data_IF_508222931429
#
_entry.id   IF_508222931429
#
_cell.length_a   1.000
_cell.length_b   1.000
_cell.length_c   1.000
_cell.angle_alpha   90.00
_cell.angle_beta   90.00
_cell.angle_gamma   90.00
#
_symmetry.space_group_name_H-M   'P 1'
#
loop_
_entity.id
_entity.type
_entity.pdbx_description
1 polymer ?
#
# COMPACT_ATOMS: atom_id res chain seq x y z
N UNK A 1 19.48 14.28 -5.91
CA UNK A 1 20.65 13.88 -5.19
C UNK A 1 21.36 15.58 -5.37
N UNK A 2 21.56 15.89 -4.44
CA UNK A 2 22.41 16.85 -3.27
C UNK A 2 23.88 16.31 -3.65
N UNK A 3 24.85 16.34 -4.54
CA UNK A 3 26.12 16.20 -4.07
C UNK A 3 26.71 17.07 -3.69
N UNK A 4 27.26 17.01 -2.45
CA UNK A 4 27.96 18.21 -1.37
C UNK A 4 29.71 17.44 -1.76
N UNK A 5 30.09 18.38 -2.76
CA UNK A 5 31.39 18.27 -2.27
C UNK A 5 31.98 19.66 -1.60
N UNK A 6 32.86 19.29 -0.71
CA UNK A 6 33.80 19.92 0.01
C UNK A 6 35.40 19.76 -0.59
N UNK A 7 35.95 20.89 -1.24
CA UNK A 7 37.35 20.78 -1.64
C UNK A 7 37.66 20.20 -2.58
N UNK A 8 36.75 19.47 -3.79
CA UNK A 8 36.87 18.87 -4.56
C UNK A 8 36.69 16.84 -3.99
N UNK A 9 36.52 16.91 -3.22
CA UNK A 9 36.12 15.44 -2.77
C UNK A 9 34.66 15.53 -2.44
N UNK A 10 34.29 14.04 -3.30
CA UNK A 10 33.08 13.89 -3.27
C UNK A 10 33.19 13.35 -1.31
N UNK A 11 32.07 13.53 -0.97
CA UNK A 11 31.96 13.15 0.31
C UNK A 11 30.64 12.02 0.03
N UNK A 12 30.96 10.93 0.35
CA UNK A 12 29.61 9.80 0.29
C UNK A 12 29.19 10.12 1.83
N UNK A 13 28.13 11.10 2.00
CA UNK A 13 27.13 10.28 3.24
C UNK A 13 26.49 9.43 2.83
N UNK A 14 26.89 8.02 3.63
CA UNK A 14 26.76 7.09 3.77
C UNK A 14 24.99 7.33 4.36
N UNK A 15 24.23 7.77 3.37
CA UNK A 15 22.81 7.46 4.17
C UNK A 15 22.41 5.83 4.67
N UNK A 16 22.18 5.50 5.71
CA UNK A 16 21.64 4.25 6.23
C UNK A 16 20.50 4.23 5.64
N UNK A 17 20.30 3.02 4.69
CA UNK A 17 19.09 2.36 4.52
C UNK A 17 18.03 2.39 5.41
N UNK A 18 17.05 2.60 5.89
CA UNK A 18 15.97 2.52 6.57
C UNK A 18 14.26 1.82 5.70
N UNK A 19 13.68 1.15 6.52
CA UNK A 19 12.60 1.02 5.89
C UNK A 19 11.67 0.69 7.26
N UNK A 20 10.26 1.38 7.17
CA UNK A 20 9.12 1.22 8.22
C UNK A 20 8.16 1.29 7.41
N UNK A 21 7.37 0.76 8.01
CA UNK A 21 5.83 -0.02 8.03
C UNK A 21 5.16 1.39 8.42
N UNK A 22 4.13 2.32 7.67
CA UNK A 22 2.88 2.94 8.20
C UNK A 22 1.69 2.05 8.20
N UNK A 23 0.90 2.80 9.23
CA UNK A 23 -0.57 1.63 9.15
C UNK A 23 -1.26 3.38 9.30
N UNK A 24 -1.71 3.45 7.97
CA UNK A 24 -2.44 5.15 7.18
C UNK A 24 -3.30 4.63 7.99
N UNK A 25 -4.26 6.04 8.43
CA UNK A 25 -5.47 6.03 9.05
C UNK A 25 -6.41 6.64 7.44
N UNK A 26 -7.48 6.60 7.56
CA UNK A 26 -8.69 7.32 6.69
C UNK A 26 -8.44 8.47 7.29
N UNK A 27 -8.27 9.30 5.51
CA UNK A 27 -8.54 10.91 6.11
C UNK A 27 -7.15 12.02 6.14
N UNK A 28 -6.19 10.54 5.55
CA UNK A 28 -4.37 11.44 5.61
C UNK A 28 -3.96 11.24 4.08
N UNK A 29 -3.52 11.88 3.42
CA UNK A 29 -3.19 11.96 2.53
C UNK A 29 -1.83 11.42 2.39
N UNK A 30 -1.66 10.48 1.49
CA UNK A 30 -0.10 9.94 0.69
C UNK A 30 0.66 10.50 0.69
N UNK A 31 1.28 11.62 1.46
CA UNK A 31 2.25 12.78 0.37
C UNK A 31 2.96 13.14 1.67
N UNK A 32 4.32 13.62 1.24
CA UNK A 32 5.37 13.95 2.75
C UNK A 32 4.99 15.78 3.37
N UNK A 33 4.23 16.43 1.98
CA UNK A 33 3.43 17.82 2.58
C UNK A 33 2.47 17.78 1.77
N UNK A 34 1.26 18.77 1.90
CA UNK A 34 0.17 18.81 1.61
C UNK A 34 -0.09 20.78 1.55
N UNK A 35 0.15 21.20 0.48
CA UNK A 35 -0.21 22.65 0.35
C UNK A 35 -1.46 22.66 0.78
N UNK A 36 -2.46 22.05 0.73
CA UNK A 36 -4.01 22.19 1.33
C UNK A 36 -3.87 21.87 2.75
N UNK A 37 -2.80 21.95 3.41
CA UNK A 37 -2.77 21.89 5.21
C UNK A 37 -3.82 20.67 5.85
N UNK A 38 -4.08 19.46 4.85
CA UNK A 38 -4.68 18.45 5.14
C UNK A 38 -3.54 17.28 5.81
N UNK A 39 -3.92 16.58 6.96
CA UNK A 39 -3.18 15.87 7.38
C UNK A 39 -2.59 14.76 6.56
N UNK A 40 -1.22 14.50 6.17
CA UNK A 40 -0.55 13.90 5.65
C UNK A 40 0.89 12.74 6.23
N UNK A 41 1.37 12.37 5.68
CA UNK A 41 2.75 10.85 6.51
C UNK A 41 3.69 11.61 6.93
N UNK A 42 3.82 12.69 6.84
CA UNK A 42 5.31 13.61 7.57
C UNK A 42 4.45 13.67 8.84
N UNK A 43 2.95 14.13 9.19
CA UNK A 43 2.68 14.44 10.50
C UNK A 43 2.68 13.41 12.06
N UNK A 44 3.18 12.06 10.90
CA UNK A 44 3.07 10.91 12.01
C UNK A 44 4.51 10.63 12.22
N UNK A 45 5.68 10.82 11.46
CA UNK A 45 7.11 11.01 11.58
C UNK A 45 7.71 11.70 12.16
N UNK A 46 8.23 11.68 13.59
CA UNK A 46 9.02 12.24 14.33
C UNK A 46 10.67 12.49 13.56
N UNK A 47 10.95 13.86 13.57
CA UNK A 47 12.39 13.68 12.78
C UNK A 47 13.58 13.42 13.75
N UNK A 48 13.47 13.47 15.24
CA UNK A 48 14.29 12.73 15.95
C UNK A 48 14.65 11.55 16.10
N UNK A 49 13.37 10.88 15.83
CA UNK A 49 13.57 8.98 15.81
C UNK A 49 13.53 8.51 14.47
N UNK A 50 12.76 9.01 13.91
CA UNK A 50 13.17 8.88 11.90
C UNK A 50 13.67 9.23 10.83
N UNK A 51 14.58 8.78 9.98
CA UNK A 51 15.21 9.27 9.43
C UNK A 51 14.56 9.86 8.18
N UNK A 52 15.12 10.93 7.11
CA UNK A 52 14.06 11.30 6.08
C UNK A 52 13.84 9.87 5.36
N UNK A 53 12.39 9.75 4.85
CA UNK A 53 11.77 8.97 3.68
C UNK A 53 10.84 9.45 3.45
N UNK A 54 10.47 8.81 2.63
CA UNK A 54 9.11 8.79 1.31
C UNK A 54 8.15 7.94 1.20
N UNK A 55 7.30 7.87 0.85
CA UNK A 55 6.27 6.83 0.75
C UNK A 55 6.51 5.93 -0.80
N UNK A 56 6.02 4.79 -0.09
CA UNK A 56 6.60 3.58 -1.80
C UNK A 56 5.20 3.51 -1.94
N UNK A 57 4.93 4.26 -3.16
CA UNK A 57 3.48 4.66 -4.06
C UNK A 57 2.36 4.86 -2.68
N UNK A 58 1.57 4.76 -3.51
CA UNK A 58 -0.16 6.06 -2.61
C UNK A 58 -1.29 4.97 -2.01
N UNK A 59 -1.83 5.21 -0.98
CA UNK A 59 -3.00 4.72 -0.96
C UNK A 59 -4.28 5.81 -0.65
N UNK A 60 -5.36 6.11 -1.47
CA UNK A 60 -5.90 6.98 -1.00
C UNK A 60 -6.21 7.61 -0.20
N UNK A 61 -7.02 8.94 -0.09
CA UNK A 61 -6.97 9.29 1.42
C UNK A 61 -7.90 8.89 2.81
N UNK A 62 -9.34 7.91 2.10
CA UNK A 62 -10.24 6.97 2.59
C UNK A 62 -9.72 5.97 2.53
N UNK A 63 -8.74 5.20 2.34
CA UNK A 63 -8.28 3.52 1.93
C UNK A 63 -7.22 4.03 3.30
N UNK A 64 -7.58 2.82 4.22
CA UNK A 64 -6.67 2.69 5.59
C UNK A 64 -5.68 1.77 5.09
N UNK A 65 -4.68 0.96 5.94
CA UNK A 65 -3.49 0.34 6.05
C UNK A 65 -2.21 0.77 6.16
N UNK A 66 -1.18 -0.50 5.51
CA UNK A 66 -0.10 -0.62 5.19
C UNK A 66 0.48 0.13 4.30
N UNK A 67 1.35 1.16 4.16
CA UNK A 67 2.20 2.13 3.38
C UNK A 67 3.61 1.71 3.95
N UNK A 68 4.38 1.40 3.11
CA UNK A 68 6.07 1.47 3.43
C UNK A 68 6.65 2.82 2.85
N UNK A 69 7.49 3.14 3.77
CA UNK A 69 8.42 4.97 4.25
C UNK A 69 9.62 3.82 3.89
N UNK A 70 10.56 4.43 2.86
CA UNK A 70 11.94 4.25 3.13
C UNK A 70 12.43 5.23 2.44
N UNK A 71 14.06 5.33 1.95
CA UNK A 71 14.77 6.12 1.82
C UNK A 71 15.45 5.47 0.22
N UNK A 72 14.81 4.00 0.45
CA UNK A 72 15.95 3.27 -0.87
C UNK A 72 15.02 3.00 -1.97
N UNK A 73 15.38 3.70 -2.99
CA UNK A 73 15.31 4.19 -4.13
C UNK A 73 14.91 3.77 -5.42
N UNK A 74 15.91 2.72 -5.41
CA UNK A 74 16.11 1.35 -6.31
C UNK A 74 14.54 0.71 -5.85
N UNK A 75 14.72 0.00 -4.48
CA UNK A 75 13.25 -0.73 -3.67
C UNK A 75 12.14 -0.01 -3.96
N UNK A 76 12.38 1.25 -4.19
CA UNK A 76 10.81 1.94 -4.30
C UNK A 76 10.21 1.99 -5.84
N UNK A 77 11.41 2.17 -6.42
CA UNK A 77 10.94 1.84 -8.23
C UNK A 77 10.51 0.65 -8.40
N UNK A 78 11.01 -0.55 -8.23
CA UNK A 78 11.02 -2.27 -8.30
C UNK A 78 9.62 -2.44 -7.53
N UNK A 79 9.14 -1.96 -6.34
CA UNK A 79 7.94 -2.02 -5.57
C UNK A 79 6.90 -1.70 -6.33
N UNK A 80 7.14 -0.50 -7.23
CA UNK A 80 5.64 0.25 -7.65
C UNK A 80 5.45 0.22 -9.02
N UNK A 81 6.44 -0.41 -9.99
CA UNK A 81 6.96 -0.74 -10.90
C UNK A 81 5.72 -2.08 -11.19
N UNK A 82 4.91 -1.70 -12.54
CA UNK A 82 4.19 -3.15 -13.10
C UNK A 82 4.68 -4.28 -13.31
N UNK A 83 6.32 -3.87 -13.70
CA UNK A 83 6.39 -5.08 -14.28
C UNK A 83 7.10 -6.01 -13.15
N UNK A 84 7.00 -5.53 -11.70
CA UNK A 84 7.46 -6.65 -10.86
C UNK A 84 6.49 -7.09 -10.08
N UNK A 85 5.30 -7.33 -10.60
CA UNK A 85 4.01 -7.53 -10.25
C UNK A 85 3.48 -8.11 -8.93
N UNK A 86 4.24 -7.14 -7.85
CA UNK A 86 3.93 -6.99 -6.52
C UNK A 86 2.80 -6.95 -5.71
N UNK A 87 2.37 -8.02 -5.29
CA UNK A 87 1.13 -8.19 -4.84
C UNK A 87 0.77 -7.51 -3.73
N UNK A 88 -0.47 -6.77 -3.70
CA UNK A 88 -0.91 -6.13 -2.30
C UNK A 88 -2.60 -7.23 -2.20
N UNK A 89 -2.22 -7.16 -0.66
CA UNK A 89 -3.62 -7.81 -0.09
C UNK A 89 -4.51 -6.52 0.44
N UNK A 90 -5.81 -6.70 0.47
CA UNK A 90 -6.38 -5.37 0.80
C UNK A 90 -8.01 -6.46 1.13
N UNK A 91 -8.37 -5.75 2.74
CA UNK A 91 -9.33 -5.89 3.29
C UNK A 91 -10.53 -5.12 2.93
N UNK A 92 -11.95 -5.63 2.30
CA UNK A 92 -12.76 -5.20 1.67
C UNK A 92 -14.22 -5.47 2.30
N UNK A 93 -14.85 -4.21 2.69
CA UNK A 93 -15.73 -3.70 3.63
C UNK A 93 -17.07 -3.71 2.64
N UNK A 94 -18.11 -4.35 1.80
CA UNK A 94 -18.87 -3.90 1.61
C UNK A 94 -20.45 -4.49 2.27
N UNK A 95 -22.00 -3.44 1.34
CA UNK A 95 -23.16 -4.24 2.07
C UNK A 95 -23.23 -5.12 1.44
N UNK A 96 -24.20 -6.01 2.32
CA UNK A 96 -24.59 -7.67 1.87
C UNK A 96 -26.04 -7.70 1.21
N UNK A 97 -26.71 -9.09 0.62
CA UNK A 97 -25.53 -10.03 0.55
C UNK A 97 -24.37 -9.81 -0.55
N UNK A 98 -23.67 -10.61 -0.57
CA UNK A 98 -23.21 -10.61 -2.28
C UNK A 98 -22.99 -12.54 -2.83
N UNK A 99 -23.08 -12.12 -3.67
CA UNK A 99 -23.93 -13.43 -4.60
C UNK A 99 -22.82 -14.21 -4.81
N UNK A 100 -23.33 -16.01 -5.00
CA UNK A 100 -22.23 -16.89 -5.79
C UNK A 100 -21.75 -16.44 -6.85
N UNK A 101 -20.16 -16.69 -7.01
CA UNK A 101 -20.20 -16.39 -8.74
C UNK A 101 -19.12 -14.78 -8.63
N UNK A 102 -19.06 -13.69 -7.68
CA UNK A 102 -18.99 -12.70 -7.79
C UNK A 102 -17.24 -12.62 -7.59
N UNK A 103 -16.90 -13.48 -6.91
CA UNK A 103 -15.28 -14.36 -6.56
C UNK A 103 -14.67 -14.79 -8.17
N UNK A 104 -15.64 -15.70 -8.81
CA UNK A 104 -14.88 -15.93 -10.31
C UNK A 104 -15.08 -14.96 -11.10
N UNK A 105 -16.09 -14.11 -11.20
CA UNK A 105 -16.24 -12.96 -12.01
C UNK A 105 -15.11 -11.99 -11.85
N UNK A 106 -14.64 -11.93 -10.85
CA UNK A 106 -13.56 -10.89 -10.51
C UNK A 106 -12.13 -11.43 -10.64
N UNK A 107 -12.02 -13.09 -10.64
CA UNK A 107 -10.72 -13.20 -11.26
C UNK A 107 -10.53 -13.61 -12.43
N UNK A 108 -11.58 -13.56 -13.20
CA UNK A 108 -11.74 -14.24 -14.53
C UNK A 108 -11.63 -12.30 -15.64
N UNK A 109 -12.13 -11.34 -14.60
CA UNK A 109 -11.74 -10.24 -15.19
C UNK A 109 -12.77 -9.30 -14.90
N UNK A 110 -13.27 -7.93 -14.66
CA UNK A 110 -13.92 -6.72 -15.06
C UNK A 110 -13.20 -6.06 -15.85
N UNK A 111 -14.16 -5.77 -16.77
CA UNK A 111 -14.08 -4.52 -17.69
C UNK A 111 -14.76 -3.29 -17.00
N UNK A 112 -13.59 -2.52 -17.10
CA UNK A 112 -13.65 -1.48 -17.10
C UNK A 112 -13.20 -0.11 -17.89
N UNK A 113 -13.49 0.90 -17.79
CA UNK A 113 -12.82 1.87 -18.69
C UNK A 113 -11.39 2.01 -19.20
N UNK A 114 -10.37 1.73 -18.40
CA UNK A 114 -9.14 1.71 -18.83
C UNK A 114 -8.64 -0.06 -19.16
N UNK A 115 -9.56 -0.81 -19.25
CA UNK A 115 -9.38 -2.03 -19.38
C UNK A 115 -9.55 -3.31 -18.65
N UNK A 116 -9.50 -4.57 -18.54
CA UNK A 116 -9.94 -5.36 -17.82
C UNK A 116 -8.90 -5.18 -16.50
N UNK A 117 -9.62 -5.22 -15.50
CA UNK A 117 -9.00 -5.44 -14.27
C UNK A 117 -9.36 -6.87 -13.46
N UNK A 118 -8.23 -7.17 -12.82
CA UNK A 118 -8.45 -9.39 -12.00
C UNK A 118 -8.12 -9.11 -11.25
N UNK A 119 -9.06 -9.91 -9.96
CA UNK A 119 -8.05 -10.51 -8.87
C UNK A 119 -7.10 -11.79 -8.72
N UNK A 120 -6.40 -11.66 -8.21
CA UNK A 120 -4.82 -13.14 -7.90
C UNK A 120 -6.11 -14.36 -6.98
N UNK A 121 -6.76 -13.41 -6.16
CA UNK A 121 -7.36 -14.25 -5.17
C UNK A 121 -8.64 -13.38 -4.80
N UNK A 122 -9.69 -14.28 -4.30
CA UNK A 122 -10.85 -13.56 -3.47
C UNK A 122 -11.17 -14.67 -2.29
N UNK A 123 -11.50 -14.14 -0.92
CA UNK A 123 -11.87 -14.61 0.45
C UNK A 123 -13.06 -14.21 0.75
N UNK A 124 -14.02 -14.54 0.99
CA UNK A 124 -14.60 -14.57 1.79
C UNK A 124 -14.54 -14.79 3.61
N UNK A 125 -13.81 -14.12 4.21
CA UNK A 125 -13.43 -13.51 5.49
C UNK A 125 -14.90 -13.80 6.53
N UNK A 126 -16.00 -12.66 5.79
CA UNK A 126 -17.11 -12.70 7.37
C UNK A 126 -18.14 -12.08 6.61
N UNK A 127 -19.35 -12.81 7.02
CA UNK A 127 -20.55 -12.05 6.49
C UNK A 127 -21.65 -11.96 8.05
N UNK A 128 -21.86 -10.51 8.45
CA UNK A 128 -23.05 -10.15 9.08
C UNK A 128 -24.28 -10.07 8.06
N UNK A 129 -25.42 -9.51 8.78
CA UNK A 129 -26.41 -8.99 8.50
C UNK A 129 -25.83 -7.36 8.27
N UNK A 130 -25.99 -7.48 6.84
CA UNK A 130 -25.66 -5.82 6.72
C UNK A 130 -23.75 -5.16 5.76
N UNK A 131 -23.24 -5.92 6.44
CA UNK A 131 -21.50 -6.70 6.31
C UNK A 131 -21.03 -7.51 6.42
N UNK A 132 -20.29 -7.45 4.44
CA UNK A 132 -19.76 -8.41 4.30
C UNK A 132 -18.36 -8.27 4.13
N UNK A 133 -16.83 -9.13 4.61
CA UNK A 133 -15.86 -9.22 4.30
C UNK A 133 -15.21 -9.75 3.82
N UNK A 134 -14.50 -9.29 2.71
CA UNK A 134 -13.44 -9.85 1.73
C UNK A 134 -12.06 -9.11 1.25
N UNK A 135 -11.43 -10.77 2.02
CA UNK A 135 -9.82 -10.70 1.11
C UNK A 135 -9.46 -11.20 -0.17
N UNK A 136 -8.97 -9.31 -0.80
CA UNK A 136 -8.48 -9.44 -2.15
C UNK A 136 -6.94 -9.65 -2.39
N UNK A 137 -6.90 -10.24 -3.36
CA UNK A 137 -5.30 -10.29 -3.79
C UNK A 137 -4.90 -9.52 -5.06
N UNK A 138 -4.14 -8.79 -5.31
CA UNK A 138 -4.11 -8.19 -6.51
C UNK A 138 -3.05 -7.46 -7.26
N UNK A 139 -2.09 -7.32 -8.20
CA UNK A 139 -1.05 -6.60 -8.41
C UNK A 139 -0.96 -5.33 -9.21
N UNK A 140 -2.20 -5.29 -10.06
CA UNK A 140 -2.68 -3.99 -10.15
C UNK A 140 -2.47 -2.60 -9.37
N UNK A 141 -1.46 -1.82 -9.92
CA UNK A 141 -1.17 -0.35 -8.99
C UNK A 141 -2.26 0.46 -9.76
N UNK A 142 -3.12 0.30 -10.99
CA UNK A 142 -3.64 1.11 -11.46
C UNK A 142 -5.00 2.12 -10.49
N UNK A 143 -5.38 3.31 -10.53
CA UNK A 143 -5.80 4.77 -10.00
C UNK A 143 -6.98 3.45 -9.37
N UNK A 144 -7.20 3.84 -8.31
CA UNK A 144 -8.56 2.96 -7.24
C UNK A 144 -9.30 2.32 -7.71
N UNK A 145 -8.29 0.98 -8.68
CA UNK A 145 -8.78 -0.28 -9.03
C UNK A 145 -9.84 -1.15 -8.44
N UNK A 146 -9.10 -1.26 -7.14
CA UNK A 146 -10.65 -2.45 -5.94
C UNK A 146 -11.93 -1.50 -5.54
N UNK A 147 -11.99 -0.41 -5.54
CA UNK A 147 -12.85 0.34 -5.85
C UNK A 147 -13.91 0.42 -6.54
N UNK A 148 -13.34 0.89 -8.10
CA UNK A 148 -14.43 0.85 -9.53
C UNK A 148 -14.86 -0.67 -9.61
N UNK A 149 -13.80 -2.07 -9.11
CA UNK A 149 -13.99 -3.66 -9.66
C UNK A 149 -15.21 -3.59 -8.74
N UNK A 150 -14.89 -3.20 -7.63
CA UNK A 150 -16.42 -3.91 -6.56
C UNK A 150 -17.59 -2.90 -7.26
N UNK A 151 -17.72 -1.72 -7.57
CA UNK A 151 -18.48 -0.62 -8.13
C UNK A 151 -19.26 -1.55 -9.12
N UNK A 152 -18.26 -1.79 -9.94
CA UNK A 152 -18.85 -2.53 -11.48
C UNK A 152 -19.42 -4.09 -10.98
N UNK A 153 -19.70 -4.20 -10.13
CA UNK A 153 -20.16 -5.41 -9.43
C UNK A 153 -21.76 -5.25 -8.74
N UNK A 154 -21.42 -3.90 -8.77
CA UNK A 154 -22.81 -3.10 -7.55
C UNK A 154 -22.91 -4.02 -6.13
N UNK A 155 -21.53 -3.86 -5.76
CA UNK A 155 -20.96 -3.75 -4.73
C UNK A 155 -19.98 -2.55 -4.09
N UNK A 156 -20.20 -1.55 -3.87
CA UNK A 156 -19.59 -0.43 -3.65
C UNK A 156 -18.92 -0.64 -2.60
N UNK A 157 -17.49 -0.16 -2.19
CA UNK A 157 -16.59 -0.41 -0.82
C UNK A 157 -16.92 0.45 -0.18
N UNK A 158 -17.50 0.12 1.03
CA UNK A 158 -17.96 0.61 2.40
C UNK A 158 -16.45 1.37 2.98
N UNK A 159 -15.60 0.01 3.47
CA UNK A 159 -13.93 0.54 4.10
C UNK A 159 -13.08 -0.44 3.23
N UNK A 160 -12.18 0.00 3.14
CA UNK A 160 -10.51 -0.16 2.29
C UNK A 160 -9.62 -0.32 3.14
N UNK A 161 -9.11 -1.38 3.59
CA UNK A 161 -7.51 -1.35 4.33
C UNK A 161 -6.68 -2.30 3.60
N UNK A 162 -5.67 -2.08 3.39
CA UNK A 162 -4.33 -2.44 2.54
C UNK A 162 -3.73 -3.20 3.56
N UNK A 163 -3.14 -4.57 3.88
CA UNK A 163 -2.94 -5.81 4.81
C UNK A 163 -1.63 -6.00 4.52
N UNK A 164 -1.26 -6.31 3.10
CA UNK A 164 0.14 -6.97 2.77
C UNK A 164 0.64 -5.81 1.74
N UNK A 165 1.73 -5.76 1.60
CA UNK A 165 2.66 -5.52 0.51
C UNK A 165 3.57 -6.54 0.32
N UNK A 166 3.43 -7.19 -0.73
CA UNK A 166 4.32 -8.30 -1.28
C UNK A 166 4.33 -9.25 0.35
N UNK A 167 5.48 -9.99 0.84
CA UNK A 167 5.54 -10.36 1.80
C UNK A 167 5.50 -9.57 3.12
N UNK A 168 5.07 -8.13 3.66
CA UNK A 168 5.23 -7.28 4.19
C UNK A 168 3.58 -7.05 4.96
N UNK A 169 3.54 -7.51 6.09
CA UNK A 169 2.16 -7.57 7.03
C UNK A 169 1.94 -6.75 7.86
N UNK A 170 0.70 -6.03 7.80
CA UNK A 170 0.51 -5.21 8.48
C UNK A 170 0.21 -5.10 10.40
N UNK A 171 -0.30 -7.21 10.26
CA UNK A 171 -0.46 -7.21 11.27
C UNK A 171 -1.34 -6.74 12.40
N UNK A 172 -1.15 -6.86 13.61
CA UNK A 172 -1.33 -6.00 14.82
C UNK A 172 -1.38 -4.73 15.04
N UNK A 173 -0.56 -4.13 14.18
CA UNK A 173 0.34 -2.81 14.12
C UNK A 173 -1.03 -1.51 14.29
N UNK A 174 -1.29 -0.82 15.51
CA UNK A 174 -1.97 0.15 15.59
C UNK A 174 -2.35 1.49 14.30
N UNK A 175 -3.22 1.86 14.03
CA UNK A 175 -3.70 2.87 13.04
C UNK A 175 -2.68 3.82 13.38
N UNK A 176 -1.84 4.60 12.60
CA UNK A 176 -1.43 5.85 13.45
C UNK A 176 0.28 5.57 13.59
N UNK A 177 0.91 4.65 13.79
CA UNK A 177 2.22 3.95 13.93
C UNK A 177 2.84 3.74 13.10
N UNK A 178 3.99 4.10 12.97
CA UNK A 178 5.15 3.89 12.13
C UNK A 178 6.20 3.22 13.15
N UNK A 179 6.41 2.02 12.68
CA UNK A 179 7.21 1.00 12.87
C UNK A 179 8.67 0.62 11.88
N UNK A 180 9.82 0.44 12.46
CA UNK A 180 10.99 -0.37 11.33
C UNK A 180 10.56 -1.87 11.52
N UNK A 181 10.88 -1.92 9.76
CA UNK A 181 10.94 -3.52 9.46
C UNK A 181 12.12 -4.59 10.49
N UNK A 182 11.44 -5.21 10.48
CA UNK A 182 12.94 -6.32 11.31
C UNK A 182 13.43 -6.86 10.20
N UNK A 183 14.65 -7.15 10.67
CA UNK A 183 15.80 -7.49 9.68
C UNK A 183 15.37 -8.95 8.08
N UNK A 184 14.43 -9.50 9.02
CA UNK A 184 14.01 -10.63 8.38
C UNK A 184 12.65 -10.52 7.23
N UNK A 185 11.77 -8.93 7.99
CA UNK A 185 11.17 -8.67 6.95
C UNK A 185 11.86 -7.61 5.67
N UNK A 186 13.12 -6.97 5.82
CA UNK A 186 13.76 -6.08 4.91
C UNK A 186 14.34 -7.24 4.07
N UNK A 187 14.95 -8.84 4.30
CA UNK A 187 15.44 -9.42 3.15
C UNK A 187 14.07 -10.43 2.36
N UNK A 188 13.13 -10.40 2.86
CA UNK A 188 12.17 -11.28 2.41
C UNK A 188 11.73 -10.05 1.09
N UNK A 189 11.71 -8.62 1.61
CA UNK A 189 10.72 -7.73 1.01
C UNK A 189 11.82 -7.55 0.03
N UNK A 190 13.29 -7.33 -0.38
CA UNK A 190 14.57 -7.34 -1.40
C UNK A 190 14.25 -8.74 -2.14
N UNK A 191 14.29 -9.55 -1.35
CA UNK A 191 14.20 -10.51 -2.11
C UNK A 191 13.02 -10.63 -3.34
N UNK A 192 11.81 -10.06 -2.46
CA UNK A 192 10.85 -10.73 -3.61
C UNK A 192 10.77 -9.78 -4.86
N UNK A 193 11.35 -8.31 -4.89
CA UNK A 193 11.85 -7.93 -6.35
C UNK A 193 13.08 -8.20 -6.82
N UNK A 194 14.02 -9.31 -6.58
CA UNK A 194 15.31 -9.82 -6.91
C UNK A 194 16.67 -8.83 -6.39
N UNK A 195 16.08 -8.17 -5.43
CA UNK A 195 17.85 -7.48 -4.50
C UNK A 195 18.27 -7.96 -3.96
#
# INVERSE_FOLDING_TARGET
CIRDSVDGMRIQTDEKLVYYAFNKPAGVVSTMEDPDGRRCVSDYLDPRKHQRVFHVGRLDVETEGLLLLTNDGELTNRLTHPSYEVPKTYMVQVHGPVEKGIGNQMKEGIRLEDGVAKVDDFRLVDSTPGHVLIEVVLHSGRNRIVRRMFDAVDHPVEKLARTHVGPIAIGDQKQGTVRKLSHTEVGNLLASVGM
#
